data_IF_580097150649
#
_entry.id   IF_580097150649
#
_cell.length_a   1.000
_cell.length_b   1.000
_cell.length_c   1.000
_cell.angle_alpha   90.00
_cell.angle_beta   90.00
_cell.angle_gamma   90.00
#
_symmetry.space_group_name_H-M   'P 1'
#
loop_
_entity.id
_entity.type
_entity.pdbx_description
1 polymer ?
#
# COMPACT_ATOMS: atom_id res chain seq x y z
N UNK A 1 -1.57 -13.45 2.76
CA UNK A 1 -1.42 -12.56 1.29
C UNK A 1 -2.46 -11.48 1.36
N UNK A 2 -3.82 -11.35 2.10
CA UNK A 2 -4.72 -10.51 1.91
C UNK A 2 -4.44 -9.41 2.62
N UNK A 3 -4.03 -9.32 3.85
CA UNK A 3 -3.29 -8.41 4.53
C UNK A 3 -2.12 -7.78 3.71
N UNK A 4 -1.78 -8.31 3.20
CA UNK A 4 0.10 -7.87 2.46
C UNK A 4 -0.60 -7.15 1.42
N UNK A 5 -1.63 -7.67 0.45
CA UNK A 5 -2.35 -7.07 -0.71
C UNK A 5 -2.72 -6.02 -0.34
N UNK A 6 -3.81 -5.50 0.91
CA UNK A 6 -4.78 -4.54 1.47
C UNK A 6 -3.78 -3.70 1.97
N UNK A 7 -2.52 -4.07 2.84
CA UNK A 7 -1.42 -2.99 3.15
C UNK A 7 -1.13 -2.08 1.88
N UNK A 8 -0.37 -3.18 0.55
CA UNK A 8 -0.09 -2.72 -0.09
C UNK A 8 -0.87 -1.61 -1.12
N UNK A 9 -1.67 -0.97 -1.18
CA UNK A 9 -2.93 -0.08 -1.32
C UNK A 9 -2.50 1.11 -0.13
N UNK A 10 -2.99 1.19 0.61
CA UNK A 10 -2.47 1.91 2.16
C UNK A 10 -0.81 2.44 2.07
N UNK A 11 0.30 1.46 1.76
CA UNK A 11 1.46 2.00 1.50
C UNK A 11 1.75 3.25 0.20
N UNK A 12 0.93 2.63 -0.56
CA UNK A 12 0.64 3.58 -2.13
C UNK A 12 -0.07 5.11 -2.01
N UNK A 13 -0.77 4.92 -1.47
CA UNK A 13 -1.39 5.90 -0.74
C UNK A 13 -0.35 7.00 0.20
N UNK A 14 0.02 6.02 1.35
CA UNK A 14 0.80 7.05 2.26
C UNK A 14 2.27 7.40 1.54
N UNK A 15 2.51 6.94 0.44
CA UNK A 15 3.60 7.40 -0.18
C UNK A 15 3.88 8.66 -0.91
N UNK A 16 1.83 8.74 -1.88
CA UNK A 16 1.96 9.71 -2.28
C UNK A 16 1.70 10.85 -1.00
N UNK A 17 0.85 10.71 -0.18
CA UNK A 17 0.64 11.74 0.91
C UNK A 17 2.38 12.49 1.21
N UNK A 18 3.38 11.34 1.85
CA UNK A 18 4.69 11.98 2.44
C UNK A 18 5.29 12.55 1.14
N UNK A 19 5.35 12.11 -0.32
CA UNK A 19 6.22 12.39 -1.22
C UNK A 19 5.42 13.24 -2.53
N UNK A 20 4.97 13.07 -3.31
CA UNK A 20 4.20 13.28 -4.44
C UNK A 20 2.99 12.59 -5.06
N UNK A 21 1.93 13.05 -5.43
CA UNK A 21 1.11 12.36 -6.57
C UNK A 21 1.56 11.32 -7.46
N UNK A 22 2.66 12.21 -8.36
CA UNK A 22 3.42 11.98 -9.11
C UNK A 22 4.30 10.17 -8.97
N UNK A 23 4.61 9.57 -8.13
CA UNK A 23 5.36 8.51 -7.50
C UNK A 23 4.31 7.87 -8.00
N UNK A 24 4.34 6.89 -9.37
CA UNK A 24 3.60 6.08 -10.25
C UNK A 24 4.23 4.44 -9.72
N UNK A 25 3.15 3.99 -9.17
CA UNK A 25 3.59 2.31 -9.47
C UNK A 25 4.49 1.66 -10.66
N UNK A 26 5.77 0.81 -10.50
CA UNK A 26 5.97 0.79 -11.82
C UNK A 26 6.00 -1.47 -11.53
N UNK A 27 5.49 -1.68 -10.28
CA UNK A 27 5.38 -3.07 -10.36
C UNK A 27 5.01 -3.38 -8.76
N UNK A 28 4.03 -4.66 -8.43
CA UNK A 28 4.43 -5.18 -7.29
C UNK A 28 4.78 -6.62 -7.00
N UNK A 29 4.94 -7.24 -5.92
CA UNK A 29 4.78 -8.14 -5.50
C UNK A 29 3.85 -8.60 -4.08
N UNK A 30 2.88 -9.56 -4.33
CA UNK A 30 2.53 -9.48 -3.10
C UNK A 30 2.53 -11.01 -2.64
N UNK A 31 3.55 -11.63 -1.55
CA UNK A 31 3.51 -12.84 -1.18
C UNK A 31 2.89 -13.09 0.33
N UNK A 32 2.88 -14.24 0.92
CA UNK A 32 2.57 -14.29 2.19
C UNK A 32 3.52 -13.91 3.16
N UNK A 33 4.99 -13.43 3.34
CA UNK A 33 5.96 -13.44 4.20
C UNK A 33 6.19 -11.72 3.52
N UNK A 34 6.46 -11.29 2.54
CA UNK A 34 6.32 -9.87 2.20
C UNK A 34 5.89 -9.38 0.75
N UNK A 35 5.93 -8.22 0.74
CA UNK A 35 5.54 -7.29 -0.15
C UNK A 35 6.59 -6.88 -0.79
N UNK A 36 6.75 -6.50 -1.71
CA UNK A 36 7.26 -5.22 -2.83
C UNK A 36 6.47 -4.21 -3.78
N UNK A 37 7.18 -2.85 -3.37
CA UNK A 37 6.55 -1.95 -4.64
C UNK A 37 7.47 -1.22 -5.03
N UNK A 38 7.62 -1.35 -6.36
CA UNK A 38 8.48 -0.54 -7.30
C UNK A 38 7.81 0.91 -7.69
N UNK A 39 8.48 2.25 -7.62
CA UNK A 39 7.75 3.24 -7.63
C UNK A 39 8.67 3.92 -8.73
N UNK A 40 8.34 5.22 -9.28
CA UNK A 40 9.04 6.08 -10.17
C UNK A 40 9.45 7.09 -8.84
N UNK A 41 10.50 7.24 -8.38
CA UNK A 41 10.87 8.47 -7.23
C UNK A 41 12.22 8.56 -7.32
N UNK A 42 12.95 9.87 -6.73
CA UNK A 42 14.34 9.91 -6.25
C UNK A 42 14.23 9.37 -4.98
N UNK A 43 15.56 8.85 -4.36
CA UNK A 43 16.14 8.30 -3.16
C UNK A 43 15.22 8.44 -1.92
N UNK A 44 14.66 7.88 -1.43
CA UNK A 44 13.71 8.77 -0.13
C UNK A 44 14.30 8.70 1.02
N UNK A 45 14.30 9.81 1.84
CA UNK A 45 15.04 10.04 2.99
C UNK A 45 14.61 8.90 3.96
N UNK A 46 15.27 8.63 5.04
CA UNK A 46 15.11 7.57 6.26
C UNK A 46 14.28 8.64 6.85
N UNK A 47 13.82 9.64 7.12
CA UNK A 47 12.66 10.63 7.32
C UNK A 47 11.13 10.23 6.64
N UNK A 48 11.63 10.01 5.45
CA UNK A 48 10.20 9.81 4.19
C UNK A 48 9.99 8.64 4.60
N UNK A 49 10.47 7.60 4.79
CA UNK A 49 10.19 5.77 4.69
C UNK A 49 9.69 5.66 6.40
N UNK A 50 9.94 6.85 7.43
CA UNK A 50 9.34 6.49 8.82
C UNK A 50 8.35 7.28 8.96
N UNK A 51 7.93 8.24 8.06
CA UNK A 51 7.10 9.08 8.07
C UNK A 51 5.85 7.74 7.28
N UNK A 52 5.82 7.08 6.09
CA UNK A 52 5.24 6.61 5.39
C UNK A 52 4.75 5.54 6.21
N UNK A 53 5.92 4.73 6.94
CA UNK A 53 5.38 3.73 7.90
C UNK A 53 4.54 3.87 8.81
N UNK A 54 4.59 4.91 9.64
CA UNK A 54 4.15 5.95 10.88
C UNK A 54 2.50 6.06 9.98
N UNK A 55 2.13 6.57 9.27
CA UNK A 55 0.89 6.93 8.15
C UNK A 55 0.51 5.81 8.15
N UNK A 56 1.19 4.11 7.52
CA UNK A 56 0.17 3.42 7.41
C UNK A 56 -0.32 2.83 8.67
N UNK A 57 0.72 2.58 9.85
CA UNK A 57 0.19 2.32 11.01
C UNK A 57 -0.84 2.95 11.77
N UNK A 58 -1.17 4.22 11.59
CA UNK A 58 -2.16 5.16 11.63
C UNK A 58 -3.29 4.40 11.15
N UNK A 59 -3.66 4.28 9.89
CA UNK A 59 -4.19 3.75 9.27
C UNK A 59 -4.46 2.54 9.05
N UNK A 60 -3.66 1.94 9.93
CA UNK A 60 -4.45 0.20 10.40
C UNK A 60 -5.18 0.24 12.05
N UNK A 61 -4.37 1.37 12.85
CA UNK A 61 -5.23 1.36 13.87
C UNK A 61 -6.56 1.87 13.88
N UNK A 62 -6.80 2.94 13.37
CA UNK A 62 -8.23 3.79 12.57
C UNK A 62 -9.20 2.53 12.21
N UNK A 63 -8.84 1.10 12.07
CA UNK A 63 -9.74 0.21 11.70
C UNK A 63 -10.84 0.76 10.45
N UNK A 64 -10.31 1.22 9.62
CA UNK A 64 -11.20 1.50 8.90
C UNK A 64 -11.72 0.95 6.91
N UNK A 65 -13.09 0.42 6.67
CA UNK A 65 -13.20 -0.83 6.10
C UNK A 65 -13.02 -0.20 5.02
N UNK A 66 -12.07 -1.69 4.44
CA UNK A 66 -12.12 -1.84 2.81
C UNK A 66 -13.30 -2.47 2.70
N UNK A 67 -13.55 -1.95 1.16
CA UNK A 67 -14.61 -2.31 0.69
C UNK A 67 -14.33 -2.39 -1.50
N UNK A 68 -14.91 -2.93 -2.09
CA UNK A 68 -15.06 -2.53 -3.16
C UNK A 68 -16.26 -2.22 -4.14
N UNK A 69 -16.43 -1.58 -5.19
CA UNK A 69 -17.57 -1.19 -5.94
C UNK A 69 -17.49 -1.66 -8.27
N UNK A 70 -18.06 -2.22 -8.26
CA UNK A 70 -17.91 -2.31 -10.28
C UNK A 70 -18.61 -0.84 -10.50
N UNK A 71 -18.24 -0.30 -11.60
CA UNK A 71 -18.50 0.52 -12.20
C UNK A 71 -18.19 0.31 -13.14
N UNK A 72 -18.98 0.87 -14.38
CA UNK A 72 -18.34 1.31 -15.66
C UNK A 72 -17.02 1.79 -15.87
N UNK A 73 -16.24 1.49 -16.46
CA UNK A 73 -14.98 1.93 -17.13
C UNK A 73 -14.90 3.47 -17.09
N UNK A 74 -15.76 3.70 -18.04
CA UNK A 74 -15.66 5.08 -18.28
C UNK A 74 -16.55 6.77 -17.39
N UNK A 75 -17.15 5.97 -16.38
CA UNK A 75 -17.39 6.41 -15.22
C UNK A 75 -16.24 6.83 -13.97
N UNK A 76 -14.84 6.20 -14.04
CA UNK A 76 -14.38 6.05 -13.39
C UNK A 76 -12.63 6.49 -14.04
N UNK A 77 -12.54 6.15 -15.48
CA UNK A 77 -11.29 6.68 -16.38
C UNK A 77 -10.79 7.74 -16.02
N UNK A 78 -12.13 8.72 -15.86
CA UNK A 78 -11.38 10.08 -15.82
C UNK A 78 -11.52 10.98 -14.36
N UNK A 79 -11.36 10.23 -13.34
CA UNK A 79 -11.46 10.63 -11.90
C UNK A 79 -9.72 10.18 -11.25
N UNK A 80 -9.61 11.47 -11.17
CA UNK A 80 -8.57 11.64 -10.61
C UNK A 80 -8.14 10.81 -9.23
N UNK A 81 -9.03 10.65 -8.20
CA UNK A 81 -8.94 9.89 -7.20
C UNK A 81 -9.03 8.59 -7.23
N UNK A 82 -9.15 8.03 -8.48
CA UNK A 82 -8.60 6.34 -8.60
C UNK A 82 -7.71 6.43 -9.10
N UNK A 83 -6.84 5.60 -8.73
CA UNK A 83 -5.60 5.24 -9.41
C UNK A 83 -6.00 4.08 -10.33
N UNK A 84 -5.13 4.01 -11.11
CA UNK A 84 -5.05 3.23 -12.51
C UNK A 84 -3.71 2.63 -13.32
N UNK A 85 -3.44 1.51 -13.34
CA UNK A 85 -2.41 0.99 -14.16
C UNK A 85 -2.03 1.41 -15.31
N UNK A 86 -0.90 2.10 -15.67
CA UNK A 86 -0.92 2.81 -17.01
C UNK A 86 -0.69 1.66 -18.14
N UNK A 87 -1.14 0.83 -18.99
CA UNK A 87 -0.78 -0.14 -19.73
C UNK A 87 -1.57 -1.14 -19.85
N UNK A 88 -2.85 -1.30 -18.49
CA UNK A 88 -3.89 -2.32 -18.56
C UNK A 88 -5.12 -1.79 -19.33
N UNK A 89 -5.53 -2.89 -20.25
CA UNK A 89 -6.40 -3.31 -20.78
C UNK A 89 -7.80 -3.64 -19.55
N UNK A 90 -8.68 -2.33 -19.28
CA UNK A 90 -9.70 -2.94 -18.69
C UNK A 90 -10.98 -3.20 -19.79
N UNK A 91 -11.80 -3.92 -19.14
CA UNK A 91 -13.31 -3.97 -19.65
C UNK A 91 -13.73 -2.98 -19.73
N UNK A 92 -15.11 -3.04 -20.27
CA UNK A 92 -15.91 -1.98 -19.96
C UNK A 92 -16.56 -1.99 -18.60
N UNK A 93 -16.59 -3.20 -17.57
CA UNK A 93 -16.92 -2.78 -15.86
C UNK A 93 -15.82 -3.29 -15.33
N UNK A 94 -15.65 -2.32 -14.26
CA UNK A 94 -13.82 -2.54 -13.41
C UNK A 94 -14.21 -2.63 -12.22
N UNK A 95 -13.28 -3.09 -11.26
CA UNK A 95 -13.39 -3.32 -9.83
C UNK A 95 -12.82 -1.75 -8.77
N UNK A 96 -13.14 -1.21 -8.56
CA UNK A 96 -12.45 -0.26 -7.53
C UNK A 96 -12.48 -0.79 -6.04
N UNK A 97 -11.56 -1.03 -5.62
CA UNK A 97 -11.04 -1.54 -4.32
C UNK A 97 -10.83 0.36 -3.17
N UNK A 98 -11.50 0.45 -2.51
CA UNK A 98 -11.32 1.32 -1.94
C UNK A 98 -11.22 0.93 -0.08
N UNK A 99 -10.65 2.14 0.65
CA UNK A 99 -10.12 1.99 1.49
C UNK A 99 -10.75 2.86 2.62
N UNK A 100 -11.49 3.33 3.83
CA UNK A 100 -12.66 4.04 4.43
C UNK A 100 -13.61 4.21 3.19
N UNK A 101 -14.07 5.48 3.08
CA UNK A 101 -15.89 5.88 2.66
C UNK A 101 -16.60 4.80 2.94
N UNK A 102 -17.69 5.28 2.02
CA UNK A 102 -19.11 4.18 2.44
C UNK A 102 -19.04 3.20 1.48
N UNK A 103 -20.13 2.35 1.59
CA UNK A 103 -19.92 1.46 0.26
C UNK A 103 -20.68 1.61 -0.98
N UNK A 104 -19.74 1.38 -1.82
CA UNK A 104 -20.78 1.85 -3.23
C UNK A 104 -20.18 3.05 -3.80
N UNK A 105 -19.88 4.29 -2.81
CA UNK A 105 -20.02 5.84 -2.25
C UNK A 105 -18.73 6.38 -3.94
N UNK A 106 -17.87 5.10 -3.57
CA UNK A 106 -16.07 5.35 -4.25
C UNK A 106 -15.61 6.83 -3.62
N UNK A 107 -15.93 7.21 -2.42
CA UNK A 107 -15.57 8.03 -1.52
C UNK A 107 -14.43 8.23 -0.15
N UNK A 108 -13.65 6.98 -0.65
CA UNK A 108 -12.71 6.62 0.28
C UNK A 108 -11.27 7.60 -0.05
N UNK A 109 -10.62 7.38 1.17
CA UNK A 109 -9.39 8.15 0.83
C UNK A 109 -7.74 7.20 -0.15
N UNK A 110 -8.28 6.20 -0.15
CA UNK A 110 -7.45 5.16 -0.89
C UNK A 110 -8.67 4.56 -2.02
N UNK A 111 -8.38 4.84 -3.48
CA UNK A 111 -9.35 3.56 -4.47
C UNK A 111 -8.54 3.77 -5.39
N UNK A 112 -8.77 2.41 -5.83
CA UNK A 112 -7.65 1.32 -7.11
C UNK A 112 -8.05 0.68 -7.48
N UNK A 113 -8.19 0.81 -9.17
CA UNK A 113 -8.51 -1.13 -9.59
C UNK A 113 -7.86 -1.81 -9.35
N UNK A 114 -8.64 -2.48 -8.89
CA UNK A 114 -8.24 -4.21 -8.00
C UNK A 114 -9.11 -5.43 -8.48
N UNK A 115 -8.44 -6.39 -9.19
CA UNK A 115 -9.31 -7.51 -9.05
C UNK A 115 -9.18 -8.74 -7.83
N UNK A 116 -8.14 -8.06 -7.10
CA UNK A 116 -7.05 -8.73 -5.68
C UNK A 116 -8.27 -9.07 -4.84
N UNK A 117 -8.07 -10.12 -3.84
CA UNK A 117 -8.84 -10.64 -2.60
C UNK A 117 -7.58 -9.60 -1.32
N UNK A 118 -8.67 -8.84 -0.37
CA UNK A 118 -8.61 -8.25 0.35
C UNK A 118 -9.30 -8.19 1.92
N UNK A 119 -8.67 -8.02 3.03
CA UNK A 119 -8.56 -7.89 4.33
C UNK A 119 -9.89 -6.66 4.33
N UNK A 120 -11.49 -7.04 5.43
CA UNK A 120 -12.33 -6.36 5.64
C UNK A 120 -12.28 -5.09 6.06
N UNK A 121 -10.89 -5.16 6.95
CA UNK A 121 -10.60 -3.33 7.15
C UNK A 121 -9.81 -3.42 7.45
N UNK A 122 -8.72 -2.59 7.64
CA UNK A 122 -7.47 -2.03 7.50
C UNK A 122 -7.07 -2.14 9.26
N UNK A 123 -7.63 -2.73 10.19
CA UNK A 123 -7.40 -3.48 11.65
C UNK A 123 -6.66 -4.54 11.22
N UNK A 124 -7.31 -5.69 10.49
CA UNK A 124 -7.30 -6.95 10.02
C UNK A 124 -5.83 -6.97 9.51
N UNK A 125 -5.30 -6.46 9.16
CA UNK A 125 -3.33 -5.67 8.46
C UNK A 125 -2.31 -6.40 9.67
N UNK A 126 -2.72 -5.72 11.41
CA UNK A 126 -1.77 -5.55 12.16
C UNK A 126 -0.55 -4.72 11.79
N UNK A 127 0.69 -5.14 12.19
CA UNK A 127 1.53 -3.87 12.45
C UNK A 127 2.78 -4.29 10.78
N UNK A 128 2.40 -2.88 9.98
CA UNK A 128 3.14 -3.03 9.23
C UNK A 128 4.72 -2.08 9.24
N UNK A 129 5.62 -3.15 8.53
CA UNK A 129 7.24 -2.57 8.95
C UNK A 129 8.00 -2.41 7.15
N UNK A 130 9.00 -1.46 7.38
CA UNK A 130 9.46 -1.07 5.71
C UNK A 130 11.03 -1.94 6.30
N UNK A 131 11.26 -2.94 5.10
CA UNK A 131 12.20 -3.83 5.56
C UNK A 131 13.36 -2.92 4.89
N UNK A 132 13.07 -2.78 3.51
CA UNK A 132 14.43 -1.99 2.98
C UNK A 132 13.63 -1.21 1.76
N UNK A 133 14.98 -0.13 1.30
CA UNK A 133 14.61 0.20 0.36
C UNK A 133 15.63 0.85 -0.58
N UNK A 134 15.63 0.71 -1.71
CA UNK A 134 16.92 0.32 -3.23
C UNK A 134 16.11 0.68 -4.23
N UNK A 135 17.66 1.47 -5.35
CA UNK A 135 17.26 1.14 -6.31
C UNK A 135 17.02 0.16 -7.48
N UNK A 136 16.16 -0.11 -7.89
CA UNK A 136 16.30 -1.27 -9.18
C UNK A 136 16.58 -1.09 -10.19
N UNK A 137 16.48 0.63 -10.91
CA UNK A 137 16.84 1.12 -12.48
C UNK A 137 16.86 2.34 -12.14
N UNK A 138 17.51 3.34 -13.09
CA UNK A 138 17.41 4.61 -13.11
C UNK A 138 15.68 5.09 -13.16
N UNK A 139 15.85 6.35 -12.00
CA UNK A 139 14.83 6.52 -11.46
C UNK A 139 13.56 5.81 -10.80
N UNK A 140 13.94 4.79 -10.68
CA UNK A 140 12.52 3.26 -10.24
C UNK A 140 13.50 3.03 -8.73
N UNK A 141 12.82 3.09 -7.86
CA UNK A 141 12.52 2.47 -6.42
C UNK A 141 12.17 1.61 -6.61
N UNK A 142 12.55 0.77 -5.23
CA UNK A 142 11.64 -0.40 -4.77
C UNK A 142 11.90 -0.61 -2.74
N UNK A 143 10.51 -0.56 -2.39
CA UNK A 143 10.68 -0.72 -0.93
C UNK A 143 10.00 -2.27 -0.67
N UNK A 144 10.60 -3.20 0.35
CA UNK A 144 10.50 -4.20 1.02
C UNK A 144 9.52 -3.90 1.98
N UNK A 145 8.36 -4.81 2.22
CA UNK A 145 7.86 -4.73 3.54
C UNK A 145 6.72 -5.51 3.81
N UNK A 146 6.80 -5.97 5.20
CA UNK A 146 5.94 -7.02 5.71
C UNK A 146 4.99 -6.49 6.55
N UNK A 147 4.04 -7.58 6.92
CA UNK A 147 2.98 -7.28 7.77
C UNK A 147 2.58 -8.07 8.50
N UNK A 148 1.25 -7.76 9.66
CA UNK A 148 0.97 -8.93 10.68
C UNK A 148 2.45 -9.74 11.52
N UNK A 149 1.94 -10.83 11.98
CA UNK A 149 3.15 -11.34 12.77
C UNK A 149 4.27 -11.11 12.22
N UNK A 150 4.83 -11.40 10.83
CA UNK A 150 6.09 -11.45 10.34
C UNK A 150 6.20 -9.73 10.78
N UNK A 151 6.09 -9.15 10.78
CA UNK A 151 6.44 -7.35 10.62
C UNK A 151 6.42 -7.81 12.57
N UNK A 152 5.71 -8.40 13.62
CA UNK A 152 5.67 -7.91 15.07
C UNK A 152 7.00 -9.33 15.45
N UNK A 153 7.25 -10.14 14.22
CA UNK A 153 8.33 -10.72 14.49
C UNK A 153 9.79 -10.35 14.28
N UNK A 154 9.80 -9.64 13.08
CA UNK A 154 11.29 -8.91 12.97
C UNK A 154 11.31 -7.55 14.14
N UNK A 155 10.10 -6.78 14.31
CA UNK A 155 10.73 -5.95 15.82
C UNK A 155 11.39 -6.83 16.70
N UNK A 156 10.51 -8.02 16.99
CA UNK A 156 10.99 -8.55 18.28
C UNK A 156 12.24 -8.87 18.25
N UNK A 157 12.58 -9.26 17.18
CA UNK A 157 14.38 -9.96 16.84
C UNK A 157 15.35 -8.75 16.79
N UNK A 158 14.95 -7.45 16.46
CA UNK A 158 15.40 -6.31 16.21
C UNK A 158 15.86 -5.97 17.67
N UNK A 159 14.83 -6.04 18.42
CA UNK A 159 14.98 -5.47 20.51
C UNK A 159 15.85 -6.70 20.73
N UNK A 160 15.63 -7.79 20.44
CA UNK A 160 16.36 -8.82 21.64
C UNK A 160 17.66 -9.38 20.70
N UNK A 161 18.40 -7.89 19.09
CA UNK A 161 19.49 -7.50 19.07
C UNK A 161 20.16 -6.56 19.40
N UNK A 162 19.34 -5.55 20.22
CA UNK A 162 19.77 -4.28 20.61
C UNK A 162 19.89 -4.84 21.95
N UNK A 163 19.42 -4.99 22.78
CA UNK A 163 18.86 -5.99 24.26
C UNK A 163 20.72 -6.75 24.51
N UNK A 164 21.07 -7.07 23.40
CA UNK A 164 22.78 -7.93 23.57
C UNK A 164 23.53 -7.32 23.17
N UNK A 165 23.39 -6.06 22.78
CA UNK A 165 24.65 -4.88 22.57
C UNK A 165 24.86 -3.68 23.95
N UNK A 166 23.56 -3.95 24.54
CA UNK A 166 23.72 -3.08 25.99
C UNK A 166 24.61 -4.15 26.90
#
# INVERSE_FOLDING_TARGET
IQRQHTVTHLFHWALHEVTSPEASQKGSYVGPDKLTFDFNSPALTPQQLADIEQLVNERIVDNAVVNWAEAPYSEVSGNDGILQFFGDKYGDTVRVVQIGGEANALNGYSMELCGGTHARATGEIGLFRISAESAIAAGVRRVEAVAGLVAAGQARADAGRIAALA
#
